data_IF_479723033166
#
_entry.id   IF_479723033166
#
_cell.length_a   1.000
_cell.length_b   1.000
_cell.length_c   1.000
_cell.angle_alpha   90.00
_cell.angle_beta   90.00
_cell.angle_gamma   90.00
#
_symmetry.space_group_name_H-M   'P 1'
#
loop_
_entity.id
_entity.type
_entity.pdbx_description
1 polymer ?
#
# COMPACT_ATOMS: atom_id res chain seq x y z
N UNK A 1 11.93 14.29 8.74
CA UNK A 1 11.64 12.58 9.08
C UNK A 1 12.64 12.15 8.45
N UNK A 2 13.17 10.89 8.95
CA UNK A 2 14.01 10.29 8.83
C UNK A 2 13.43 9.38 7.10
N UNK A 3 14.35 9.14 6.39
CA UNK A 3 14.47 8.85 4.93
C UNK A 3 14.16 6.64 5.30
N UNK A 4 13.60 6.53 4.83
CA UNK A 4 13.08 5.05 4.72
C UNK A 4 14.11 3.94 3.68
N UNK A 5 14.96 3.32 4.43
CA UNK A 5 15.70 2.59 3.42
C UNK A 5 15.46 1.27 2.40
N UNK A 6 15.04 1.13 1.48
CA UNK A 6 14.57 0.17 0.80
C UNK A 6 15.10 -0.59 0.05
N UNK A 7 14.94 -2.13 -0.43
CA UNK A 7 15.53 -2.30 -1.60
C UNK A 7 14.76 -2.33 -2.76
N UNK A 8 15.19 -1.81 -3.79
CA UNK A 8 14.26 -1.69 -5.15
C UNK A 8 13.28 -2.40 -5.33
N UNK A 9 13.47 -4.16 -5.07
CA UNK A 9 12.21 -5.17 -5.39
C UNK A 9 11.07 -4.73 -3.66
N UNK A 10 11.77 -4.81 -2.69
CA UNK A 10 11.03 -4.03 -1.80
C UNK A 10 10.10 -2.52 -2.07
N UNK A 11 10.87 -1.63 -2.66
CA UNK A 11 9.96 -0.77 -3.02
C UNK A 11 9.01 -1.24 -4.01
N UNK A 12 9.28 -1.58 -4.74
CA UNK A 12 8.28 -2.57 -6.09
C UNK A 12 7.28 -3.50 -5.66
N UNK A 13 7.35 -3.89 -4.56
CA UNK A 13 6.10 -4.57 -4.00
C UNK A 13 5.60 -3.67 -2.88
N UNK A 14 5.81 -2.89 -2.45
CA UNK A 14 4.87 -2.39 -1.42
C UNK A 14 4.07 -0.92 -2.41
N UNK A 15 4.92 -0.16 -3.47
CA UNK A 15 4.00 0.30 -4.57
C UNK A 15 2.55 -0.74 -5.13
N UNK A 16 2.97 -1.81 -5.27
CA UNK A 16 2.00 -2.49 -5.86
C UNK A 16 0.77 -2.89 -5.17
N UNK A 17 1.10 -3.26 -3.38
CA UNK A 17 0.26 -3.33 -2.72
C UNK A 17 -0.58 -1.97 -2.44
N UNK A 18 0.02 -0.64 -2.62
CA UNK A 18 -0.56 0.58 -2.32
C UNK A 18 -1.64 0.86 -3.27
N UNK A 19 -1.11 0.33 -4.71
CA UNK A 19 -1.97 0.42 -5.71
C UNK A 19 -2.81 -0.33 -5.51
N UNK A 20 -2.80 -1.19 -5.41
CA UNK A 20 -4.09 -2.79 -5.22
C UNK A 20 -5.07 -2.30 -4.28
N UNK A 21 -4.43 -1.53 -2.69
CA UNK A 21 -5.11 -1.13 -1.77
C UNK A 21 -6.43 -0.14 -2.38
N UNK A 22 -5.74 1.00 -2.66
CA UNK A 22 -6.16 2.17 -3.31
C UNK A 22 -7.09 2.21 -3.98
N UNK A 23 -7.25 0.81 -5.29
CA UNK A 23 -8.13 0.42 -6.08
C UNK A 23 -9.23 -0.13 -5.73
N UNK A 24 -8.84 -1.38 -6.08
CA UNK A 24 -9.47 -2.55 -6.02
C UNK A 24 -9.61 -3.06 -4.36
N UNK A 25 -9.34 -2.86 -3.51
CA UNK A 25 -8.96 -2.91 -2.32
C UNK A 25 -10.60 -1.75 -1.69
N UNK A 26 -10.81 -0.73 -2.08
CA UNK A 26 -11.41 0.24 -1.61
C UNK A 26 -12.82 -0.45 -2.07
N UNK A 27 -13.05 -0.82 -3.47
CA UNK A 27 -14.14 -0.76 -3.93
C UNK A 27 -14.74 -2.32 -3.00
N UNK A 28 -13.84 -3.11 -2.92
CA UNK A 28 -14.41 -4.13 -2.54
C UNK A 28 -15.08 -4.19 -1.26
N UNK A 29 -14.29 -3.31 -0.68
CA UNK A 29 -14.38 -3.11 1.12
C UNK A 29 -15.70 -1.82 0.97
N UNK A 30 -15.70 -1.25 0.47
CA UNK A 30 -16.68 -0.35 -0.02
C UNK A 30 -18.28 -1.29 -0.24
N UNK A 31 -18.29 -2.62 -1.22
CA UNK A 31 -19.39 -2.97 -1.40
C UNK A 31 -19.78 -3.97 -0.31
N UNK A 32 -19.06 -4.48 0.41
CA UNK A 32 -18.73 -5.44 1.72
C UNK A 32 -19.78 -4.08 2.73
N UNK A 33 -19.33 -3.08 3.01
CA UNK A 33 -20.11 -2.48 3.94
C UNK A 33 -21.83 -2.08 3.17
N UNK A 34 -21.71 -2.22 1.89
CA UNK A 34 -23.06 -1.76 1.28
C UNK A 34 -23.71 -2.62 1.31
N UNK A 35 -23.70 -4.33 1.31
CA UNK A 35 -24.28 -5.38 0.76
C UNK A 35 -24.45 -5.33 2.59
N UNK A 36 -24.17 -5.24 3.74
CA UNK A 36 -23.87 -5.97 5.08
C UNK A 36 -25.37 -4.30 5.46
N UNK A 37 -25.45 -2.85 4.77
CA UNK A 37 -26.15 -2.21 5.36
C UNK A 37 -27.41 -2.57 4.72
N UNK A 38 -27.68 -3.22 3.86
CA UNK A 38 -29.03 -4.03 3.08
C UNK A 38 -29.42 -4.90 4.53
N UNK A 39 -28.82 -5.88 5.04
CA UNK A 39 -29.18 -6.75 5.91
C UNK A 39 -29.92 -6.05 7.28
N UNK A 40 -30.27 -4.90 6.98
CA UNK A 40 -30.97 -4.41 8.78
C UNK A 40 -30.71 -3.50 9.21
N UNK A 41 -30.43 -3.83 10.74
CA UNK A 41 -30.44 -2.51 11.48
C UNK A 41 -28.59 -2.41 11.85
N UNK A 42 -28.55 -1.61 11.72
CA UNK A 42 -26.85 -1.75 11.46
C UNK A 42 -26.08 -1.87 12.86
N UNK A 43 -26.94 -1.23 14.18
CA UNK A 43 -26.71 -1.33 15.34
C UNK A 43 -26.42 -2.60 15.55
N UNK A 44 -26.88 -3.54 15.14
CA UNK A 44 -26.41 -5.22 15.58
C UNK A 44 -26.65 -5.96 14.73
N UNK A 45 -25.63 -5.27 13.67
CA UNK A 45 -25.08 -6.06 12.52
C UNK A 45 -23.80 -6.33 12.31
N UNK A 46 -23.27 -7.44 12.47
CA UNK A 46 -22.61 -7.89 12.70
C UNK A 46 -21.15 -7.83 11.62
N UNK A 47 -21.88 -8.25 10.58
CA UNK A 47 -21.25 -8.08 9.26
C UNK A 47 -20.90 -6.50 8.52
N UNK A 48 -21.83 -5.90 8.95
CA UNK A 48 -21.31 -4.36 9.27
C UNK A 48 -20.68 -3.72 9.51
N UNK A 49 -20.47 -3.59 10.93
CA UNK A 49 -19.62 -3.78 12.15
C UNK A 49 -18.31 -3.82 11.50
N UNK A 50 -17.99 -5.91 11.10
CA UNK A 50 -16.90 -6.46 10.50
C UNK A 50 -16.29 -5.62 9.10
N UNK A 51 -16.85 -5.15 8.55
CA UNK A 51 -17.18 -4.97 7.09
C UNK A 51 -16.28 -3.17 7.92
N UNK A 52 -16.85 -2.39 8.12
CA UNK A 52 -16.13 -1.02 8.65
C UNK A 52 -14.56 -1.19 9.57
N UNK A 53 -14.68 -2.17 10.12
CA UNK A 53 -13.55 -2.77 10.89
C UNK A 53 -12.45 -2.76 10.10
N UNK A 54 -12.59 -3.83 8.93
CA UNK A 54 -12.00 -4.03 7.89
C UNK A 54 -11.58 -2.87 7.10
N UNK A 55 -12.41 -1.58 7.15
CA UNK A 55 -11.91 -0.84 6.06
C UNK A 55 -11.04 0.19 6.95
N UNK A 56 -11.28 0.33 8.06
CA UNK A 56 -10.47 1.07 8.89
C UNK A 56 -8.65 0.32 9.12
N UNK A 57 -8.61 -0.29 9.39
CA UNK A 57 -7.82 -1.43 9.04
C UNK A 57 -6.74 -1.19 7.50
N UNK A 58 -7.75 -1.50 6.75
CA UNK A 58 -7.06 -1.26 5.05
C UNK A 58 -6.57 0.13 5.22
N UNK A 59 -7.66 1.01 5.75
CA UNK A 59 -7.34 2.97 5.33
C UNK A 59 -5.43 3.13 6.25
N UNK A 60 -5.81 2.39 7.45
CA UNK A 60 -4.61 2.76 7.98
C UNK A 60 -2.94 2.18 7.47
N UNK A 61 -3.26 1.03 6.60
CA UNK A 61 -2.25 0.36 5.95
C UNK A 61 -1.68 1.39 4.93
N UNK A 62 -3.03 1.62 4.31
CA UNK A 62 -2.64 2.86 3.18
C UNK A 62 -2.24 4.13 3.55
N UNK A 63 -1.88 4.59 4.94
CA UNK A 63 -1.76 5.66 5.23
C UNK A 63 -0.06 5.35 5.38
N UNK A 64 0.06 3.87 5.93
CA UNK A 64 1.46 3.23 6.38
C UNK A 64 2.34 3.42 5.12
N UNK A 65 1.77 3.10 4.12
CA UNK A 65 2.38 2.49 2.51
C UNK A 65 2.77 3.80 2.19
N UNK A 66 1.73 4.96 1.86
CA UNK A 66 1.93 5.90 1.58
C UNK A 66 3.23 6.85 1.91
N UNK A 67 3.42 6.72 3.49
CA UNK A 67 4.60 7.08 4.51
C UNK A 67 5.66 6.93 3.98
N UNK A 68 5.69 5.33 3.84
CA UNK A 68 6.95 4.62 3.25
C UNK A 68 7.65 4.72 1.80
N UNK A 69 6.55 5.07 0.98
CA UNK A 69 6.91 5.32 -0.32
C UNK A 69 6.83 6.57 -0.74
N UNK A 70 6.63 7.44 0.12
CA UNK A 70 6.95 8.59 0.41
C UNK A 70 8.82 9.32 0.89
N UNK A 71 8.76 8.49 1.88
CA UNK A 71 10.12 8.55 2.29
C UNK A 71 11.22 7.70 1.83
N UNK A 72 11.17 6.54 0.79
CA UNK A 72 11.41 5.66 0.53
C UNK A 72 13.01 6.43 -0.16
N UNK A 73 13.91 5.69 0.16
CA UNK A 73 15.70 5.77 -0.17
C UNK A 73 16.25 4.54 -0.64
N UNK A 74 15.85 4.51 -1.99
CA UNK A 74 16.41 3.18 -2.56
C UNK A 74 17.99 3.22 -2.52
N UNK A 75 17.87 1.73 -1.86
CA UNK A 75 19.05 1.31 -1.83
C UNK A 75 19.31 -0.53 -1.71
N UNK A 76 20.65 -0.94 -2.98
CA UNK A 76 20.65 -2.11 -3.11
C UNK A 76 21.36 -2.51 -2.33
N UNK A 77 21.09 -3.92 -2.24
CA UNK A 77 22.00 -5.00 -0.69
C UNK A 77 23.05 -5.06 -1.73
N UNK A 78 23.46 -5.13 -2.60
CA UNK A 78 24.82 -5.30 -3.44
C UNK A 78 25.37 -4.97 -3.40
N UNK A 79 25.20 -3.59 -3.43
CA UNK A 79 26.16 -2.46 -3.52
C UNK A 79 25.25 -1.20 -3.29
N UNK A 80 25.92 0.39 -3.17
CA UNK A 80 25.01 1.37 -2.78
C UNK A 80 25.83 2.07 -4.04
N UNK A 81 24.69 2.32 -4.73
CA UNK A 81 24.61 3.08 -6.43
C UNK A 81 23.81 3.71 -6.31
N UNK A 82 23.58 5.32 -6.82
CA UNK A 82 22.51 5.96 -6.82
C UNK A 82 21.72 5.57 -8.25
N UNK A 83 20.99 5.41 -7.86
CA UNK A 83 19.99 5.01 -8.84
C UNK A 83 19.21 6.26 -9.74
N UNK A 84 19.17 6.23 -10.18
CA UNK A 84 18.20 6.34 -10.32
C UNK A 84 17.46 6.51 -10.59
N UNK A 85 16.88 5.86 -11.01
CA UNK A 85 17.18 5.43 -11.69
C UNK A 85 16.61 5.89 -12.10
N UNK A 86 16.07 5.71 -12.15
CA UNK A 86 16.33 5.85 -12.81
C UNK A 86 16.21 5.77 -13.45
N UNK A 87 16.41 5.02 -13.57
CA UNK A 87 16.65 5.17 -14.31
C UNK A 87 17.05 4.62 -14.32
N UNK A 88 18.09 3.74 -14.72
CA UNK A 88 18.45 3.75 -14.89
C UNK A 88 18.78 3.41 -14.95
N UNK A 89 18.88 2.73 -15.43
CA UNK A 89 20.25 2.08 -15.72
C UNK A 89 19.81 1.69 -15.92
N UNK A 90 20.75 1.23 -15.55
CA UNK A 90 21.62 1.44 -16.00
C UNK A 90 21.75 1.13 -16.21
N UNK A 91 21.92 1.10 -16.53
CA UNK A 91 22.31 0.98 -16.49
C UNK A 91 22.86 0.74 -16.35
N UNK A 92 23.08 0.07 -16.14
CA UNK A 92 23.22 -0.13 -16.46
C UNK A 92 23.65 -0.45 -16.41
N UNK A 93 23.97 -0.63 -15.92
CA UNK A 93 24.75 -0.40 -16.04
C UNK A 93 24.80 -0.87 -15.98
N UNK A 94 25.24 -1.17 -15.90
CA UNK A 94 25.72 -1.23 -16.21
C UNK A 94 25.62 -1.16 -16.14
N UNK A 95 25.75 -1.27 -15.98
CA UNK A 95 26.08 -1.20 -16.20
C UNK A 95 26.04 -1.42 -15.32
#
# INVERSE_FOLDING_TARGET
MAAVQLSASAYERLKAEFDDLTTRGRIDVANKIERAREEGDLKENAGYHAAKDEQGHMEGRIRQLEHLLENAEIVDGSYVYTVVYEGDDEDDAER
#
